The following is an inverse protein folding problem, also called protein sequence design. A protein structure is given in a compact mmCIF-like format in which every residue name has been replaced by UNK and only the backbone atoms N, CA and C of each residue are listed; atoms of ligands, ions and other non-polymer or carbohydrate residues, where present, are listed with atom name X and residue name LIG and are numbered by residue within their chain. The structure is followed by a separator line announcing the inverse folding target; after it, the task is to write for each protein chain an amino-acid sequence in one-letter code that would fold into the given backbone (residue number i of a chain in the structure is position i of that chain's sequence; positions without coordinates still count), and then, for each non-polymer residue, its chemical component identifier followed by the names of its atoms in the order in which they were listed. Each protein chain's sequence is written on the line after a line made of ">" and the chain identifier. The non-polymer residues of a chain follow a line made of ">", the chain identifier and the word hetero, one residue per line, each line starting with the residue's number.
data_IF_897740113517
#
_entry.id   IF_897740113517
#
_cell.length_a   1.000
_cell.length_b   1.000
_cell.length_c   1.000
_cell.angle_alpha   90.00
_cell.angle_beta   90.00
_cell.angle_gamma   90.00
#
_symmetry.space_group_name_H-M   'P 1'
#
loop_
_entity.id
_entity.type
_entity.pdbx_description
1 polymer ?
#
# COMPACT_ATOMS: atom_id res chain seq x y z
N UNK A 1 -21.80 2.28 29.03
CA UNK A 1 -22.36 2.08 27.75
C UNK A 1 -20.19 1.44 27.46
N UNK A 2 -20.50 -0.28 26.45
CA UNK A 2 -19.37 -0.28 26.21
C UNK A 2 -18.59 0.34 25.23
N UNK A 3 -17.14 0.97 25.41
CA UNK A 3 -16.94 1.21 24.55
C UNK A 3 -16.54 0.82 23.04
N UNK A 4 -16.65 2.02 21.82
CA UNK A 4 -16.73 0.70 20.48
C UNK A 4 -15.56 0.42 20.59
N UNK A 5 -15.42 -1.22 19.76
CA UNK A 5 -14.29 -2.05 19.10
C UNK A 5 -13.80 -1.75 17.68
N UNK A 6 -12.90 -1.21 18.07
CA UNK A 6 -12.03 -1.24 16.56
C UNK A 6 -11.17 -1.98 16.40
N UNK A 7 -11.46 -2.88 15.32
CA UNK A 7 -10.29 -3.63 14.66
C UNK A 7 -9.12 -2.88 13.87
N UNK A 8 -8.14 -3.57 14.06
CA UNK A 8 -7.02 -2.65 13.47
C UNK A 8 -6.03 -3.56 12.87
N UNK A 9 -5.91 -4.31 11.26
CA UNK A 9 -4.68 -4.55 10.80
C UNK A 9 -3.80 -4.29 9.87
N UNK A 10 -2.20 -3.93 11.15
CA UNK A 10 -1.30 -2.76 10.99
C UNK A 10 -0.73 -2.87 9.86
N UNK A 11 0.86 -2.14 9.68
CA UNK A 11 1.42 -2.23 8.16
C UNK A 11 2.38 -3.05 8.79
N UNK A 12 2.83 -3.16 9.79
CA UNK A 12 3.82 -4.27 10.30
C UNK A 12 3.84 -3.99 11.63
N UNK A 13 4.75 -4.91 12.48
CA UNK A 13 5.36 -5.02 13.89
C UNK A 13 5.80 -3.54 14.49
N UNK A 14 5.95 -2.63 13.75
CA UNK A 14 7.04 -1.75 14.31
C UNK A 14 5.88 -0.74 15.56
N UNK A 15 6.62 -0.30 16.20
CA UNK A 15 5.96 0.91 17.47
C UNK A 15 5.18 1.66 16.54
N UNK A 16 5.39 2.62 15.68
CA UNK A 16 4.38 3.53 14.53
C UNK A 16 3.01 3.01 13.91
N UNK A 17 3.32 1.75 13.73
CA UNK A 17 2.36 1.19 12.89
C UNK A 17 1.18 -0.19 14.37
N UNK A 18 2.11 -0.29 15.13
CA UNK A 18 1.15 -0.79 15.80
C UNK A 18 1.02 -0.80 17.23
N UNK A 19 1.68 -0.23 17.98
CA UNK A 19 1.50 0.15 19.97
C UNK A 19 0.93 2.14 19.31
N UNK A 20 1.47 2.39 18.51
CA UNK A 20 0.66 3.70 18.47
C UNK A 20 -0.46 4.18 18.23
N UNK A 21 -0.89 3.51 17.06
CA UNK A 21 -2.17 3.64 16.63
C UNK A 21 -2.91 2.76 17.98
N UNK A 22 -2.64 1.77 18.64
CA UNK A 22 -3.29 0.70 19.94
C UNK A 22 -3.33 2.06 20.80
N UNK A 23 -2.61 3.02 20.91
CA UNK A 23 -2.61 3.84 22.26
C UNK A 23 -3.59 5.02 21.58
N UNK A 24 -3.21 5.44 20.26
CA UNK A 24 -4.39 6.78 19.86
C UNK A 24 -5.83 6.19 19.87
N UNK A 25 -6.12 5.06 19.23
CA UNK A 25 -7.33 4.03 19.39
C UNK A 25 -7.38 4.49 20.82
N UNK A 26 -7.29 4.16 21.92
CA UNK A 26 -7.43 3.80 23.34
C UNK A 26 -7.68 5.46 24.01
N UNK A 27 -6.97 6.05 23.60
CA UNK A 27 -6.98 7.72 23.69
C UNK A 27 -8.30 8.30 23.42
N UNK A 28 -8.91 7.91 22.09
CA UNK A 28 -9.91 8.38 20.95
C UNK A 28 -11.20 7.32 22.17
N UNK A 29 -10.89 6.84 22.85
CA UNK A 29 -12.28 5.84 23.39
C UNK A 29 -12.48 4.59 23.08
N UNK A 30 -11.60 3.99 22.22
CA UNK A 30 -11.92 2.89 21.74
C UNK A 30 -11.27 1.65 22.23
N UNK A 31 -12.05 0.33 21.82
CA UNK A 31 -11.09 -0.87 22.49
C UNK A 31 -10.76 -1.21 21.03
N UNK A 32 -9.09 -0.82 21.01
CA UNK A 32 -8.28 -1.71 19.69
C UNK A 32 -8.20 -2.95 19.89
N UNK A 33 -8.23 -3.83 18.84
CA UNK A 33 -8.34 -5.20 18.56
C UNK A 33 -6.91 -5.65 17.53
N UNK A 34 -5.81 -6.22 17.70
CA UNK A 34 -5.06 -6.04 17.16
C UNK A 34 -4.53 -7.69 17.05
N UNK A 35 -3.51 -7.74 15.73
CA UNK A 35 -3.37 -9.76 15.35
C UNK A 35 -2.06 -9.88 16.71
N UNK A 36 -1.85 -10.77 16.56
CA UNK A 36 -0.59 -11.04 17.35
C UNK A 36 0.85 -10.40 16.43
N UNK A 37 1.91 -9.85 16.75
CA UNK A 37 2.80 -9.41 16.09
C UNK A 37 3.76 -10.73 15.05
N UNK A 38 3.61 -11.60 15.81
CA UNK A 38 4.53 -12.95 15.18
C UNK A 38 3.47 -13.39 13.82
N UNK A 39 2.20 -12.92 13.57
CA UNK A 39 2.04 -13.21 12.60
C UNK A 39 2.02 -11.69 11.28
N UNK A 40 2.71 -10.93 11.65
CA UNK A 40 3.10 -9.81 10.91
C UNK A 40 4.47 -9.75 10.50
N UNK A 41 4.25 -9.15 8.77
CA UNK A 41 5.65 -9.38 8.21
C UNK A 41 6.75 -8.40 8.90
N UNK A 42 7.90 -8.36 8.21
CA UNK A 42 9.06 -7.85 8.73
C UNK A 42 9.73 -7.75 7.47
N UNK A 43 10.74 -6.87 7.39
CA UNK A 43 12.16 -6.66 6.10
C UNK A 43 12.80 -8.39 5.79
N UNK A 44 12.16 -9.26 6.74
CA UNK A 44 12.74 -10.47 6.82
C UNK A 44 12.38 -11.57 6.96
N UNK A 45 10.93 -11.43 6.96
CA UNK A 45 9.81 -12.15 6.53
C UNK A 45 8.70 -12.39 6.43
N UNK A 46 8.10 -12.85 5.53
CA UNK A 46 6.59 -12.46 5.13
C UNK A 46 5.68 -12.80 6.16
N UNK A 47 4.52 -11.85 6.63
CA UNK A 47 3.26 -12.27 7.53
C UNK A 47 2.50 -13.55 7.31
N UNK A 48 1.52 -14.29 7.65
CA UNK A 48 0.94 -14.93 7.66
C UNK A 48 -0.08 -14.43 7.48
N UNK A 49 -0.60 -14.28 5.89
CA UNK A 49 -1.61 -14.01 4.95
C UNK A 49 -2.83 -14.83 5.77
N UNK A 50 -3.09 -16.54 5.90
CA UNK A 50 -3.93 -17.26 6.33
C UNK A 50 -4.48 -17.40 7.65
N UNK A 51 -3.39 -17.02 8.68
CA UNK A 51 -3.51 -16.62 9.77
C UNK A 51 -3.91 -15.11 10.14
N UNK A 52 -4.19 -14.30 9.41
CA UNK A 52 -4.49 -12.86 9.49
C UNK A 52 -5.99 -12.99 8.92
N UNK A 53 -5.93 -13.90 8.00
CA UNK A 53 -7.43 -13.85 7.13
C UNK A 53 -8.33 -14.60 7.94
N UNK A 54 -8.19 -15.69 8.78
CA UNK A 54 -9.35 -16.25 9.72
C UNK A 54 -9.54 -15.50 10.89
N UNK A 55 -8.22 -15.09 11.28
CA UNK A 55 -8.41 -14.15 12.66
C UNK A 55 -9.52 -12.51 12.50
N UNK A 56 -9.18 -12.13 11.15
CA UNK A 56 -10.05 -10.93 10.92
C UNK A 56 -11.57 -11.68 10.81
N UNK A 57 -11.46 -12.55 10.12
CA UNK A 57 -13.48 -13.80 10.25
C UNK A 57 -14.14 -13.69 11.56
N UNK A 58 -12.71 -14.38 12.41
CA UNK A 58 -13.39 -13.96 13.84
C UNK A 58 -13.75 -12.95 14.40
N UNK A 59 -13.31 -11.48 14.45
CA UNK A 59 -13.42 -10.64 14.89
C UNK A 59 -13.88 -9.27 14.79
N UNK A 60 -13.88 -9.17 13.07
CA UNK A 60 -14.27 -8.17 12.33
C UNK A 60 -15.94 -8.13 12.82
N UNK A 61 -17.14 -9.29 11.98
CA UNK A 61 -18.13 -9.33 12.74
C UNK A 61 -18.92 -8.90 13.82
N UNK A 62 -18.39 -8.48 14.77
CA UNK A 62 -18.72 -8.13 16.49
C UNK A 62 -17.84 -6.74 16.50
N UNK A 63 -17.10 -6.01 15.45
CA UNK A 63 -16.55 -5.10 15.55
C UNK A 63 -17.48 -3.76 15.13
N UNK A 64 -17.17 -2.42 15.57
CA UNK A 64 -18.49 -1.18 15.17
C UNK A 64 -17.09 -0.67 13.93
N UNK A 65 -15.75 -0.89 13.90
CA UNK A 65 -15.25 -0.32 13.03
C UNK A 65 -13.64 -1.06 12.73
N UNK A 66 -13.23 -1.05 11.36
CA UNK A 66 -11.95 -1.76 11.08
C UNK A 66 -11.57 -0.58 10.15
N UNK A 67 -10.20 -0.60 10.97
CA UNK A 67 -8.64 0.00 10.11
C UNK A 67 -7.87 -1.01 9.47
N UNK A 68 -7.59 -1.09 8.04
CA UNK A 68 -6.79 -1.96 7.38
C UNK A 68 -5.88 -1.74 6.35
N UNK A 69 -4.71 -2.09 6.56
CA UNK A 69 -3.48 -2.51 6.00
C UNK A 69 -3.82 -3.44 5.17
N UNK A 70 -3.97 -3.23 3.57
CA UNK A 70 -4.40 -3.80 2.83
C UNK A 70 -2.58 -4.56 2.05
N UNK A 71 -1.63 -3.59 2.07
CA UNK A 71 -0.45 -4.56 2.10
C UNK A 71 -0.10 -5.72 2.70
N UNK A 72 -0.59 -5.78 3.85
CA UNK A 72 -0.30 -6.96 5.21
C UNK A 72 -1.50 -8.21 4.91
N UNK A 73 -3.12 -8.06 4.32
CA UNK A 73 -3.67 -8.88 4.22
C UNK A 73 -3.08 -9.40 2.83
N UNK A 74 -3.08 -8.97 1.88
CA UNK A 74 -3.09 -9.00 0.22
C UNK A 74 -1.24 -10.07 0.33
N UNK A 75 -0.07 -9.30 1.12
CA UNK A 75 1.21 -10.06 0.55
C UNK A 75 1.57 -10.23 1.84
N UNK A 76 1.19 -10.08 3.12
CA UNK A 76 2.08 -10.38 4.38
C UNK A 76 3.04 -8.86 4.55
N UNK A 77 2.73 -7.85 4.31
CA UNK A 77 3.06 -6.75 4.60
C UNK A 77 4.10 -5.78 3.52
N UNK A 78 4.41 -4.78 3.71
CA UNK A 78 4.97 -3.71 2.56
C UNK A 78 5.77 -3.93 2.28
N UNK A 79 7.41 -4.36 3.18
CA UNK A 79 8.15 -5.34 1.71
C UNK A 79 7.93 -6.30 1.33
N UNK A 80 6.71 -6.80 1.83
CA UNK A 80 6.75 -7.95 0.93
C UNK A 80 6.16 -7.91 -0.81
N UNK A 81 5.20 -6.74 0.09
CA UNK A 81 4.18 -6.40 -1.41
C UNK A 81 5.35 -5.93 -2.34
N UNK A 82 6.71 -5.35 -2.22
CA UNK A 82 7.72 -5.06 -3.29
C UNK A 82 8.46 -6.59 -3.58
N UNK A 83 8.38 -7.74 -2.95
CA UNK A 83 9.13 -8.73 -3.63
C UNK A 83 8.01 -9.57 -3.94
N UNK A 84 7.33 -10.26 -3.47
CA UNK A 84 5.93 -10.89 -3.89
C UNK A 84 6.33 -11.52 -5.57
N UNK A 85 6.54 -12.67 -5.71
CA UNK A 85 6.20 -12.70 -7.29
C UNK A 85 4.68 -13.59 -7.72
N UNK A 86 3.95 -13.14 -6.55
CA UNK A 86 2.61 -13.73 -6.56
C UNK A 86 1.61 -12.57 -8.27
N UNK A 87 0.48 -13.43 -8.61
CA UNK A 87 0.21 -12.57 -9.47
C UNK A 87 -0.99 -11.06 -9.04
N UNK A 88 -1.41 -10.14 -9.44
CA UNK A 88 -2.71 -9.24 -9.01
C UNK A 88 -3.70 -10.27 -8.52
N UNK A 89 -3.98 -11.19 -9.72
CA UNK A 89 -5.15 -12.09 -9.26
C UNK A 89 -5.21 -13.05 -7.74
N UNK A 90 -3.85 -13.44 -7.49
CA UNK A 90 -3.84 -14.01 -5.95
C UNK A 90 -3.97 -13.05 -5.03
N UNK A 91 -3.06 -11.88 -4.92
CA UNK A 91 -3.27 -10.80 -4.16
C UNK A 91 -4.93 -10.24 -3.99
N UNK A 92 -5.57 -10.09 -4.68
CA UNK A 92 -6.38 -9.64 -4.85
C UNK A 92 -7.53 -10.73 -4.75
N UNK A 93 -7.50 -12.36 -4.62
CA UNK A 93 -8.13 -13.21 -4.05
C UNK A 93 -8.04 -13.19 -2.63
N UNK A 94 -7.07 -12.88 -1.85
CA UNK A 94 -6.72 -12.80 -0.50
C UNK A 94 -7.32 -11.59 -0.03
N UNK A 95 -7.80 -10.35 -0.56
CA UNK A 95 -8.36 -9.34 -0.39
C UNK A 95 -9.84 -9.40 -0.65
N UNK A 96 -10.40 -10.42 -1.13
CA UNK A 96 -11.99 -10.59 -1.50
C UNK A 96 -12.64 -11.23 -0.33
N UNK A 97 -11.98 -11.37 0.90
CA UNK A 97 -12.23 -11.53 2.10
C UNK A 97 -12.87 -10.44 2.73
N UNK A 98 -12.56 -9.35 2.05
CA UNK A 98 -12.82 -7.34 3.01
C UNK A 98 -14.36 -7.64 2.46
N UNK A 99 -14.51 -8.15 1.00
CA UNK A 99 -15.74 -7.74 0.38
C UNK A 99 -17.10 -8.45 0.58
N UNK A 100 -16.40 -9.35 0.99
CA UNK A 100 -17.40 -10.73 2.00
C UNK A 100 -17.64 -10.08 3.17
N UNK A 101 -16.93 -9.87 3.83
CA UNK A 101 -17.26 -9.21 5.23
C UNK A 101 -18.00 -8.04 5.33
N UNK A 102 -17.87 -6.76 4.43
CA UNK A 102 -18.69 -6.04 4.24
C UNK A 102 -20.21 -6.28 3.44
N UNK A 103 -20.38 -7.29 2.98
CA UNK A 103 -21.71 -7.87 2.21
C UNK A 103 -22.04 -8.24 3.69
N UNK A 104 -21.72 -9.27 4.64
CA UNK A 104 -22.57 -9.94 5.48
C UNK A 104 -22.71 -9.09 6.72
N UNK A 105 -21.76 -7.79 6.64
CA UNK A 105 -21.59 -6.82 7.98
C UNK A 105 -21.96 -5.43 7.26
N UNK A 106 -23.05 -5.12 6.57
CA UNK A 106 -22.82 -3.74 5.97
C UNK A 106 -22.76 -2.35 6.92
N UNK A 107 -23.10 -2.55 7.88
CA UNK A 107 -23.09 -1.42 9.03
C UNK A 107 -21.58 -1.32 9.59
N UNK A 108 -20.54 -2.93 9.42
CA UNK A 108 -19.52 -2.39 9.89
C UNK A 108 -18.41 -0.93 8.88
N UNK A 109 -18.28 -0.67 9.42
CA UNK A 109 -17.42 1.12 8.91
C UNK A 109 -15.94 0.24 8.69
N UNK A 110 -15.68 0.26 7.47
CA UNK A 110 -14.08 -0.26 6.88
C UNK A 110 -13.44 1.14 6.29
N UNK A 111 -12.27 1.53 7.23
CA UNK A 111 -11.46 2.42 6.46
C UNK A 111 -9.84 1.36 6.41
N UNK A 112 -9.32 1.62 4.85
CA UNK A 112 -8.50 1.29 4.38
C UNK A 112 -7.19 1.60 4.09
N UNK A 113 -5.95 1.19 3.79
CA UNK A 113 -5.05 1.84 2.68
C UNK A 113 -4.12 0.70 2.09
N UNK A 114 -3.37 0.89 1.07
CA UNK A 114 -3.07 0.10 -0.19
C UNK A 114 -1.79 1.11 -0.48
N UNK A 115 -0.60 0.80 -0.21
CA UNK A 115 0.80 1.45 -0.24
C UNK A 115 1.20 1.73 -2.07
N UNK A 116 1.26 2.81 -2.54
CA UNK A 116 2.15 2.91 -3.87
C UNK A 116 3.23 2.84 -3.67
N UNK A 117 3.26 1.30 -4.16
CA UNK A 117 5.20 0.69 -4.30
C UNK A 117 6.08 2.19 -4.58
N UNK A 118 6.88 2.15 -4.33
CA UNK A 118 8.01 3.13 -3.85
C UNK A 118 8.67 2.81 -4.78
N UNK A 119 10.25 3.63 -4.81
CA UNK A 119 11.00 3.66 -5.73
C UNK A 119 12.65 4.48 -4.79
N UNK A 120 13.08 4.10 -4.17
CA UNK A 120 14.03 4.10 -3.53
C UNK A 120 15.37 4.57 -4.23
N UNK A 121 15.80 5.75 -3.74
CA UNK A 121 16.96 6.09 -4.28
C UNK A 121 18.39 5.13 -4.01
N UNK A 122 18.73 4.99 -3.01
CA UNK A 122 20.01 4.49 -2.58
C UNK A 122 19.79 2.66 -3.07
N UNK A 123 21.44 2.38 -2.98
CA UNK A 123 21.41 0.90 -3.66
C UNK A 123 21.34 0.27 -2.12
N UNK A 124 20.64 -0.51 -1.09
CA UNK A 124 20.39 -1.32 -0.46
C UNK A 124 18.81 -2.13 -0.65
N UNK A 125 19.35 -3.42 -0.68
CA UNK A 125 18.01 -4.73 -0.55
C UNK A 125 17.40 -4.89 0.66
N UNK A 126 17.46 -4.16 1.86
CA UNK A 126 17.30 -4.31 2.48
C UNK A 126 15.26 -4.52 2.65
N UNK A 127 14.68 -3.31 2.09
CA UNK A 127 13.61 -3.64 1.45
C UNK A 127 13.20 -3.45 0.30
N UNK A 128 13.97 -4.41 -1.05
CA UNK A 128 14.00 -4.53 -2.07
C UNK A 128 14.53 -5.96 -2.53
N UNK A 129 14.18 -6.15 -3.98
CA UNK A 129 14.57 -7.06 -3.93
C UNK A 129 16.14 -7.33 -4.34
N UNK A 130 16.58 -8.44 -4.28
CA UNK A 130 17.79 -8.91 -4.50
C UNK A 130 18.73 -7.27 -5.41
N UNK A 131 18.93 -7.82 -6.56
CA UNK A 131 19.22 -6.71 -7.77
C UNK A 131 19.66 -5.20 -7.23
N UNK A 132 18.44 -5.00 -6.53
CA UNK A 132 18.60 -3.15 -5.53
C UNK A 132 19.84 -2.35 -5.07
N UNK A 133 20.17 -3.56 -4.61
CA UNK A 133 22.07 -3.67 -3.79
C UNK A 133 22.58 -3.30 -4.75
N UNK A 134 22.60 -3.91 -6.38
CA UNK A 134 23.49 -3.24 -7.13
C UNK A 134 22.71 -2.31 -8.70
N UNK A 135 21.59 -2.59 -8.84
CA UNK A 135 21.17 -1.49 -9.61
C UNK A 135 19.64 -0.40 -9.09
N UNK A 136 19.68 -0.17 -8.13
CA UNK A 136 18.75 0.68 -7.24
C UNK A 136 18.71 1.92 -7.66
N UNK A 137 19.73 2.63 -7.26
CA UNK A 137 20.14 4.15 -8.01
C UNK A 137 20.06 4.35 -9.39
N UNK A 138 20.19 3.51 -9.60
CA UNK A 138 20.39 3.02 -11.81
C UNK A 138 18.49 3.34 -12.15
N UNK A 139 18.30 2.00 -11.46
CA UNK A 139 16.43 2.19 -11.70
C UNK A 139 15.57 2.91 -11.34
N UNK A 140 16.41 3.75 -10.49
CA UNK A 140 15.13 5.50 -9.90
C UNK A 140 15.72 5.96 -10.45
N UNK A 141 16.61 6.30 -11.40
CA UNK A 141 17.54 7.42 -12.25
C UNK A 141 16.85 7.28 -13.66
N UNK A 142 16.62 6.31 -13.99
CA UNK A 142 15.83 5.64 -15.35
C UNK A 142 14.15 6.27 -15.03
N UNK A 143 13.89 5.59 -13.60
CA UNK A 143 12.09 5.91 -13.90
C UNK A 143 12.32 7.38 -13.88
N UNK A 144 13.03 8.63 -12.94
CA UNK A 144 12.88 9.96 -13.08
C UNK A 144 13.17 10.24 -14.30
N UNK A 145 14.24 9.79 -15.01
CA UNK A 145 13.85 10.29 -16.47
C UNK A 145 13.06 10.07 -17.61
N UNK A 146 12.68 8.81 -17.69
CA UNK A 146 11.44 8.13 -18.46
C UNK A 146 10.07 9.39 -18.49
N UNK A 147 9.96 9.34 -16.83
CA UNK A 147 8.89 10.25 -16.46
C UNK A 147 8.59 11.83 -16.73
N UNK A 148 9.79 12.00 -16.47
CA UNK A 148 10.35 13.60 -16.82
C UNK A 148 10.48 13.95 -18.66
N UNK A 149 10.70 12.98 -18.94
CA UNK A 149 10.71 13.05 -20.53
C UNK A 149 9.22 13.05 -20.61
N UNK A 150 8.78 11.99 -20.58
CA UNK A 150 6.78 12.22 -20.72
C UNK A 150 6.20 12.77 -20.56
N UNK A 151 6.54 13.52 -19.54
CA UNK A 151 6.00 15.15 -19.10
C UNK A 151 6.38 16.38 -19.60
N UNK A 152 6.91 15.95 -21.09
CA UNK A 152 7.75 17.20 -21.89
C UNK A 152 8.40 18.04 -20.98
N UNK A 153 9.22 18.03 -19.83
CA UNK A 153 10.32 18.74 -18.92
C UNK A 153 11.56 18.18 -18.90
N UNK A 154 11.87 17.79 -20.05
CA UNK A 154 12.97 17.14 -20.54
C UNK A 154 14.17 17.91 -20.63
N UNK A 155 15.77 18.16 -20.59
CA UNK A 155 16.83 18.88 -19.69
C UNK A 155 17.53 17.88 -21.18
N UNK A 156 18.78 19.30 -21.72
CA UNK A 156 19.63 18.60 -22.56
C UNK A 156 20.43 17.59 -22.11
N UNK A 157 20.65 16.16 -22.63
CA UNK A 157 21.32 15.01 -22.16
C UNK A 157 21.02 13.93 -21.32
N UNK A 158 19.06 14.53 -20.99
CA UNK A 158 18.51 13.31 -20.47
C UNK A 158 18.06 12.56 -21.30
N UNK A 159 18.09 12.28 -23.01
CA UNK A 159 17.48 11.32 -23.63
C UNK A 159 19.20 10.37 -23.29
N UNK A 160 20.36 10.81 -23.52
CA UNK A 160 21.94 9.84 -23.78
C UNK A 160 21.99 9.53 -22.25
N UNK A 161 21.59 10.27 -21.09
CA UNK A 161 21.51 9.49 -20.00
C UNK A 161 20.25 8.28 -19.92
N UNK A 162 19.65 8.49 -19.96
CA UNK A 162 18.83 7.45 -20.40
C UNK A 162 18.81 6.15 -21.22
N UNK A 163 19.73 6.73 -22.54
CA UNK A 163 19.82 5.50 -23.17
C UNK A 163 21.67 4.95 -22.43
N UNK A 164 22.40 6.06 -21.85
CA UNK A 164 23.02 4.85 -21.41
C UNK A 164 22.70 4.54 -19.77
N UNK A 165 21.72 4.42 -19.43
CA UNK A 165 21.27 3.42 -18.08
C UNK A 165 20.72 2.52 -18.57
N UNK A 166 20.04 2.41 -19.72
CA UNK A 166 19.55 1.22 -20.42
C UNK A 166 20.70 0.59 -20.63
N UNK A 167 21.79 0.67 -20.77
CA UNK A 167 22.70 -0.17 -21.20
C UNK A 167 23.91 -0.71 -19.99
N UNK A 168 23.47 0.22 -18.31
CA UNK A 168 23.87 -0.75 -17.32
C UNK A 168 23.24 -1.35 -16.74
N UNK A 169 22.13 -1.50 -16.17
CA UNK A 169 20.89 -2.29 -15.92
C UNK A 169 20.21 -3.53 -16.94
N UNK A 170 20.72 -4.49 -16.49
CA UNK A 170 20.21 -5.65 -17.68
C UNK A 170 18.59 -5.73 -17.36
N UNK A 171 17.91 -5.95 -18.83
CA UNK A 171 16.39 -5.86 -19.28
C UNK A 171 15.86 -6.57 -18.49
N UNK A 172 16.09 -7.81 -18.11
CA UNK A 172 15.52 -9.15 -17.44
C UNK A 172 15.31 -7.98 -15.67
N UNK A 173 15.67 -7.33 -15.23
CA UNK A 173 15.95 -6.86 -14.08
C UNK A 173 14.99 -5.92 -14.42
N UNK A 174 14.67 -4.51 -14.83
CA UNK A 174 14.06 -3.42 -15.68
C UNK A 174 12.34 -4.12 -15.76
N UNK A 175 12.39 -5.02 -16.56
CA UNK A 175 11.00 -5.99 -16.55
C UNK A 175 10.75 -6.94 -15.22
N UNK A 176 11.57 -7.07 -14.65
CA UNK A 176 10.82 -7.92 -13.27
C UNK A 176 10.45 -6.79 -12.60
N UNK A 177 11.01 -5.30 -12.40
CA UNK A 177 10.84 -4.97 -11.23
C UNK A 177 9.48 -4.00 -11.98
N UNK A 178 9.33 -3.72 -12.80
CA UNK A 178 8.01 -3.18 -13.90
C UNK A 178 6.83 -3.79 -13.78
N UNK A 179 7.19 -5.67 -14.06
CA UNK A 179 6.09 -6.18 -13.65
C UNK A 179 5.27 -6.00 -12.43
N UNK A 180 6.47 -6.26 -11.63
CA UNK A 180 6.10 -6.04 -9.83
C UNK A 180 5.31 -4.48 -9.69
N UNK A 181 5.59 -3.73 -9.95
CA UNK A 181 4.97 -2.14 -10.71
C UNK A 181 3.49 -2.56 -10.63
N UNK A 182 3.49 -2.87 -11.70
CA UNK A 182 2.33 -2.97 -12.79
C UNK A 182 1.18 -4.07 -11.86
N UNK A 183 1.56 -4.98 -11.10
CA UNK A 183 0.68 -5.48 -10.24
C UNK A 183 0.32 -4.76 -9.32
N UNK A 184 1.49 -4.13 -8.57
CA UNK A 184 0.99 -3.29 -7.66
C UNK A 184 0.02 -2.44 -7.66
N UNK A 185 0.25 -1.75 -8.83
CA UNK A 185 -1.28 -0.35 -9.06
C UNK A 185 -2.53 -1.16 -9.69
N UNK A 186 -2.53 -2.38 -10.67
CA UNK A 186 -3.56 -2.91 -10.37
C UNK A 186 -4.39 -3.28 -9.14
N UNK A 187 -3.35 -3.72 -8.29
CA UNK A 187 -4.22 -3.88 -6.66
C UNK A 187 -4.56 -2.47 -6.28
N UNK A 188 -3.91 -1.17 -6.55
CA UNK A 188 -4.47 -0.02 -6.00
C UNK A 188 -5.38 0.48 -6.62
N UNK A 189 -5.40 0.17 -8.38
CA UNK A 189 -6.56 0.39 -9.25
C UNK A 189 -8.02 -0.56 -8.73
N UNK A 190 -8.09 -1.33 -8.38
CA UNK A 190 -9.31 -2.59 -7.66
C UNK A 190 -9.25 -2.00 -6.28
N UNK A 191 -8.33 -1.56 -5.25
CA UNK A 191 -9.11 -1.02 -4.11
C UNK A 191 -10.01 0.32 -4.07
N UNK A 192 -9.39 1.17 -5.32
CA UNK A 192 -9.96 2.42 -5.90
C UNK A 192 -11.84 2.35 -6.12
N UNK A 193 -11.94 0.90 -7.39
CA UNK A 193 -13.17 0.77 -8.03
C UNK A 193 -13.68 0.20 -6.36
N UNK A 194 -13.10 -0.95 -5.31
CA UNK A 194 -13.75 -1.33 -4.74
C UNK A 194 -14.44 0.23 -3.51
N UNK A 195 -13.64 1.10 -3.44
CA UNK A 195 -14.43 2.23 -2.75
C UNK A 195 -15.75 2.77 -3.35
N UNK A 196 -15.20 2.63 -5.12
CA UNK A 196 -16.99 3.10 -5.63
C UNK A 196 -17.91 2.20 -5.74
N UNK A 197 -17.53 1.08 -5.11
CA UNK A 197 -18.54 0.19 -5.30
C UNK A 197 -19.39 -0.11 -3.49
N UNK A 198 -18.60 0.87 -3.00
CA UNK A 198 -19.14 1.02 -1.34
C UNK A 198 -18.48 -0.13 -0.04
N UNK A 199 -17.16 -0.82 -1.01
CA UNK A 199 -17.11 -1.61 0.24
C UNK A 199 -15.63 -0.94 1.25
N UNK A 200 -15.20 0.04 0.90
CA UNK A 200 -14.34 1.09 1.86
C UNK A 200 -15.25 2.29 2.27
N UNK A 201 -15.69 2.43 3.35
CA UNK A 201 -15.93 3.29 3.52
C UNK A 201 -15.48 4.87 3.42
N UNK A 202 -13.88 4.66 3.66
CA UNK A 202 -12.51 5.70 3.00
C UNK A 202 -12.15 4.70 2.77
N UNK A 203 -10.69 5.14 1.73
CA UNK A 203 -9.76 4.91 1.30
C UNK A 203 -8.30 5.46 1.29
N UNK A 204 -7.41 5.33 1.87
CA UNK A 204 -5.93 6.23 1.98
C UNK A 204 -4.87 5.09 0.66
N UNK A 205 -4.68 6.01 -0.36
CA UNK A 205 -3.10 5.35 -0.86
C UNK A 205 -1.89 6.17 -0.39
N UNK A 206 -1.01 5.72 0.10
CA UNK A 206 -0.05 6.85 0.55
C UNK A 206 1.09 6.20 -0.10
N UNK A 207 2.25 7.58 -0.13
CA UNK A 207 3.13 7.13 -0.25
C UNK A 207 4.20 7.69 0.35
N UNK A 208 5.42 6.64 -0.19
CA UNK A 208 7.16 6.75 0.45
C UNK A 208 7.47 7.06 -0.59
N UNK A 209 8.62 7.77 -0.22
CA UNK A 209 9.97 7.93 -0.78
C UNK A 209 9.34 9.13 -1.98
N UNK A 210 8.29 10.23 -2.34
CA UNK A 210 7.81 11.06 -3.23
C UNK A 210 8.95 12.13 -3.39
N UNK A 211 9.08 12.16 -5.25
CA UNK A 211 9.80 13.02 -6.08
C UNK A 211 9.09 13.85 -6.84
N UNK A 212 9.86 14.47 -7.92
CA UNK A 212 8.90 15.17 -8.63
C UNK A 212 8.60 14.20 -9.91
N UNK A 213 9.59 13.62 -10.29
CA UNK A 213 9.05 12.63 -11.37
C UNK A 213 9.32 11.13 -11.20
N UNK A 214 8.65 10.27 -11.76
CA UNK A 214 9.00 8.89 -11.34
C UNK A 214 8.15 7.95 -12.08
N UNK A 215 7.99 6.97 -12.07
CA UNK A 215 7.13 5.68 -12.25
C UNK A 215 6.32 5.68 -11.44
N UNK A 216 6.45 5.57 -10.09
CA UNK A 216 5.65 5.87 -8.77
C UNK A 216 4.61 7.29 -9.25
N UNK A 217 5.31 8.34 -9.55
CA UNK A 217 4.81 9.89 -9.91
C UNK A 217 3.56 9.27 -11.02
N UNK A 218 3.76 8.67 -12.13
CA UNK A 218 3.11 8.58 -13.33
C UNK A 218 1.94 7.87 -12.83
N UNK A 219 2.18 6.38 -11.89
CA UNK A 219 0.87 5.64 -11.43
C UNK A 219 -0.02 6.52 -10.61
N UNK A 220 0.88 7.32 -9.66
CA UNK A 220 0.08 8.50 -8.84
C UNK A 220 -0.87 9.40 -9.43
N UNK A 221 -0.09 9.81 -10.57
CA UNK A 221 -1.34 10.74 -11.78
C UNK A 221 -2.55 9.53 -12.15
N UNK A 222 -2.17 8.65 -12.51
CA UNK A 222 -3.20 7.53 -13.24
C UNK A 222 -4.26 7.10 -12.34
N UNK A 223 -4.29 6.82 -11.10
CA UNK A 223 -4.75 6.74 -9.76
C UNK A 223 -5.62 8.05 -9.61
N UNK A 224 -5.02 8.97 -9.49
CA UNK A 224 -5.59 10.33 -9.13
C UNK A 224 -6.63 10.72 -10.34
N UNK A 225 -6.45 10.35 -11.60
CA UNK A 225 -7.39 10.10 -12.47
C UNK A 225 -8.28 9.32 -12.56
N UNK A 226 -8.41 7.79 -11.92
CA UNK A 226 -9.43 7.23 -11.74
C UNK A 226 -10.14 7.71 -10.36
N UNK A 227 -9.93 8.42 -9.82
CA UNK A 227 -10.53 8.92 -8.50
C UNK A 227 -11.68 9.51 -9.21
N UNK A 228 -10.94 10.49 -10.02
CA UNK A 228 -11.87 11.83 -10.57
C UNK A 228 -12.86 10.76 -11.47
N UNK A 229 -12.63 10.27 -12.25
CA UNK A 229 -13.37 9.29 -13.14
C UNK A 229 -14.63 8.74 -12.16
N UNK A 230 -14.39 7.85 -11.02
CA UNK A 230 -15.46 7.26 -10.11
C UNK A 230 -15.94 8.29 -9.31
N UNK A 231 -15.32 9.84 -9.44
CA UNK A 231 -16.33 10.53 -8.45
C UNK A 231 -15.76 9.80 -6.72
N UNK A 232 -14.96 9.51 -6.56
CA UNK A 232 -14.87 9.09 -4.99
C UNK A 232 -13.62 9.90 -4.36
N UNK A 233 -13.24 11.20 -4.94
CA UNK A 233 -12.25 12.11 -4.43
C UNK A 233 -12.58 12.74 -2.77
N UNK A 234 -13.97 12.20 -2.42
CA UNK A 234 -14.56 12.84 -1.10
C UNK A 234 -14.14 11.40 0.02
N UNK A 235 -14.11 10.50 -0.66
CA UNK A 235 -13.88 8.81 -0.35
C UNK A 235 -12.50 8.39 -0.49
N UNK A 236 -11.67 8.96 -1.39
CA UNK A 236 -10.52 8.51 -1.57
C UNK A 236 -9.08 9.52 -1.35
N UNK A 237 -7.98 9.58 -0.32
CA UNK A 237 -7.05 10.24 -0.47
C UNK A 237 -5.51 9.74 -1.21
N UNK A 238 -5.02 10.83 -1.63
CA UNK A 238 -3.74 10.04 -2.26
C UNK A 238 -2.24 11.01 -1.71
N UNK A 239 -1.66 10.80 -0.59
CA UNK A 239 -0.78 12.08 -0.32
C UNK A 239 0.52 11.33 0.21
N UNK A 240 1.61 11.93 0.47
CA UNK A 240 2.97 11.63 1.18
C UNK A 240 2.78 11.31 2.41
N UNK A 241 3.63 10.21 2.91
CA UNK A 241 3.11 9.45 4.28
C UNK A 241 2.64 7.95 4.30
N UNK A 242 3.35 6.87 5.29
CA UNK A 242 3.09 5.46 5.40
C UNK A 242 2.97 5.04 6.35
N UNK A 243 4.07 5.68 7.21
CA UNK A 243 3.86 4.80 8.87
C UNK A 243 2.82 5.86 9.56
N UNK A 244 2.49 7.04 9.23
CA UNK A 244 1.32 7.59 10.12
C UNK A 244 -0.34 7.03 9.25
N UNK A 245 -0.52 6.38 8.57
CA UNK A 245 -1.38 6.06 7.61
C UNK A 245 -2.84 5.48 8.83
N UNK A 246 -2.09 4.63 9.23
CA UNK A 246 -3.15 4.05 10.40
C UNK A 246 -3.87 4.83 11.60
N UNK A 247 -2.79 5.85 12.35
CA UNK A 247 -3.02 6.69 13.23
C UNK A 247 -4.12 7.76 12.27
N UNK A 248 -4.01 7.88 11.26
CA UNK A 248 -5.04 8.67 10.19
C UNK A 248 -6.10 8.53 10.03
N UNK A 249 -6.59 6.76 10.11
CA UNK A 249 -7.57 6.56 9.46
C UNK A 249 -8.65 6.34 10.70
N UNK A 250 -7.82 5.88 12.16
CA UNK A 250 -8.46 5.97 13.33
C UNK A 250 -8.58 7.76 13.65
N UNK A 251 -7.90 8.52 13.86
CA UNK A 251 -8.73 9.95 13.98
C UNK A 251 -9.74 9.88 12.83
N UNK A 252 -9.47 10.01 11.90
CA UNK A 252 -11.25 9.97 11.11
C UNK A 252 -11.99 9.55 11.42
N UNK A 253 -11.99 8.11 11.71
CA UNK A 253 -12.97 7.28 12.43
C UNK A 253 -13.34 8.17 13.63
N UNK A 254 -12.50 8.46 14.39
CA UNK A 254 -12.91 8.98 16.16
C UNK A 254 -14.23 10.42 15.52
N UNK A 255 -13.37 11.10 14.46
CA UNK A 255 -14.54 12.44 14.01
C UNK A 255 -15.65 12.69 13.56
#
# INVERSE_FOLDING_TARGET
>A
MTAPTLVIVPLDDRPPNYEYPALLAQAAGFTPVLPPKAWLGTPWRAGNTDRLAAWLDDVAPAADGLVAALDTLGYGGLVNSRRSPDPAATVLARLHQLRELKQAHPALTILAYSVLMRISRANSAEEEKAYWESYGARLFRMSYLEDRLAMMAGAPGDEDELAALGTEVPQEIVNDYLHGRARNHEVNRAMIEWTALGIFDYLIVPQDDTVEYGWNIAERRRLQRLVHQLRVGDRVSIYPGTDETDMLLIARYAA
#
